data_IF_898096067949
#
_entry.id   IF_898096067949
#
_cell.length_a   1.000
_cell.length_b   1.000
_cell.length_c   1.000
_cell.angle_alpha   90.00
_cell.angle_beta   90.00
_cell.angle_gamma   90.00
#
_symmetry.space_group_name_H-M   'P 1'
#
loop_
_entity.id
_entity.type
_entity.pdbx_description
1 polymer ?
#
# COMPACT_ATOMS: atom_id res chain seq x y z
N UNK A 1 -13.83 11.98 15.66
CA UNK A 1 -14.07 13.07 14.78
C UNK A 1 -14.70 11.96 13.09
N UNK A 2 -15.79 11.91 13.31
CA UNK A 2 -16.37 10.82 11.86
C UNK A 2 -15.85 11.49 10.81
N UNK A 3 -14.84 10.97 9.76
CA UNK A 3 -15.12 11.10 8.60
C UNK A 3 -15.85 11.36 7.77
N UNK A 4 -16.56 12.13 7.86
CA UNK A 4 -18.14 12.19 6.89
C UNK A 4 -17.57 11.95 5.02
N UNK A 5 -18.36 11.02 4.47
CA UNK A 5 -18.27 10.31 3.41
C UNK A 5 -17.38 11.25 1.91
N UNK A 6 -16.27 10.90 1.35
CA UNK A 6 -16.20 10.91 -0.03
C UNK A 6 -16.85 9.84 -0.48
N UNK A 7 -18.41 10.41 -1.06
CA UNK A 7 -19.10 9.13 -1.68
C UNK A 7 -17.94 8.44 -2.75
N UNK A 8 -16.83 7.43 -2.42
CA UNK A 8 -16.17 6.50 -2.82
C UNK A 8 -17.06 5.48 -3.35
N UNK A 9 -18.57 5.74 -3.60
CA UNK A 9 -19.63 4.46 -4.06
C UNK A 9 -19.20 4.46 -5.89
N UNK A 10 -19.09 5.44 -6.37
CA UNK A 10 -19.08 5.83 -7.97
C UNK A 10 -17.75 5.73 -8.87
N UNK A 11 -16.59 5.84 -8.06
CA UNK A 11 -15.39 6.08 -8.61
C UNK A 11 -15.27 4.66 -9.05
N UNK A 12 -15.19 4.99 -10.45
CA UNK A 12 -14.79 3.52 -11.40
C UNK A 12 -13.33 3.80 -11.90
N UNK A 13 -12.55 2.89 -11.50
CA UNK A 13 -11.31 2.73 -12.06
C UNK A 13 -10.72 2.46 -13.98
N UNK A 14 -10.76 3.07 -14.97
CA UNK A 14 -10.25 2.50 -16.14
C UNK A 14 -8.94 1.28 -16.03
N UNK A 15 -8.53 0.76 -16.67
CA UNK A 15 -7.85 -0.19 -16.79
C UNK A 15 -7.75 -0.84 -17.87
N UNK A 16 -6.69 -0.19 -18.93
CA UNK A 16 -6.47 -1.41 -20.04
C UNK A 16 -5.51 -2.26 -19.99
N UNK A 17 -5.50 -3.53 -19.82
CA UNK A 17 -4.81 -5.03 -19.60
C UNK A 17 -3.34 -4.76 -20.52
N UNK A 18 -3.64 -3.68 -21.64
CA UNK A 18 -2.81 -4.42 -23.52
C UNK A 18 -1.17 -4.40 -22.81
N UNK A 19 -1.28 -3.53 -21.83
CA UNK A 19 0.76 -3.66 -21.87
C UNK A 19 1.34 -5.82 -20.77
N UNK A 20 -0.19 -6.29 -20.33
CA UNK A 20 0.40 -6.84 -19.44
C UNK A 20 0.36 -8.47 -20.20
N UNK A 21 1.64 -9.31 -20.04
CA UNK A 21 2.24 -10.23 -20.39
C UNK A 21 1.58 -11.26 -20.15
N UNK A 22 0.99 -12.14 -21.23
CA UNK A 22 -0.54 -12.76 -20.63
C UNK A 22 -0.09 -13.89 -19.92
N UNK A 23 1.23 -14.31 -19.43
CA UNK A 23 1.97 -15.10 -18.45
C UNK A 23 1.47 -14.39 -16.73
N UNK A 24 1.38 -13.14 -17.06
CA UNK A 24 1.04 -12.23 -15.97
C UNK A 24 0.01 -11.84 -15.06
N UNK A 25 -0.83 -11.55 -16.38
CA UNK A 25 -2.36 -10.99 -16.71
C UNK A 25 -2.87 -11.52 -14.89
N UNK A 26 -3.23 -12.92 -14.73
CA UNK A 26 -3.85 -13.10 -13.64
C UNK A 26 -3.69 -12.83 -12.61
N UNK A 27 -2.04 -12.78 -12.49
CA UNK A 27 -1.30 -12.17 -11.38
C UNK A 27 -1.46 -10.97 -10.83
N UNK A 28 -1.12 -10.24 -12.10
CA UNK A 28 -1.66 -9.13 -11.97
C UNK A 28 -3.12 -8.45 -11.42
N UNK A 29 -3.85 -9.10 -12.15
CA UNK A 29 -5.33 -9.00 -12.00
C UNK A 29 -6.02 -9.43 -9.76
N UNK A 30 -5.01 -10.08 -9.97
CA UNK A 30 -5.57 -10.74 -8.27
C UNK A 30 -5.07 -9.86 -7.38
N UNK A 31 -3.38 -9.40 -7.61
CA UNK A 31 -2.90 -7.97 -6.87
C UNK A 31 -4.03 -6.65 -6.86
N UNK A 32 -4.22 -6.64 -8.42
CA UNK A 32 -5.03 -5.40 -8.80
C UNK A 32 -6.31 -5.28 -7.62
N UNK A 33 -7.27 -6.46 -7.20
CA UNK A 33 -8.27 -6.80 -6.89
C UNK A 33 -7.79 -6.44 -5.33
N UNK A 34 -6.97 -6.99 -4.76
CA UNK A 34 -6.42 -7.28 -3.03
C UNK A 34 -6.05 -5.36 -2.66
N UNK A 35 -5.78 -4.92 -4.00
CA UNK A 35 -4.96 -3.53 -3.66
C UNK A 35 -6.64 -2.52 -3.78
N UNK A 36 -7.37 -3.09 -4.41
CA UNK A 36 -8.75 -2.02 -4.62
C UNK A 36 -9.67 -2.22 -3.39
N UNK A 37 -9.63 -3.34 -2.95
CA UNK A 37 -9.92 -3.70 -1.32
C UNK A 37 -9.67 -3.08 -0.44
N UNK A 38 -8.63 -3.10 -0.23
CA UNK A 38 -7.41 -2.62 0.55
C UNK A 38 -7.93 -0.68 0.54
N UNK A 39 -8.14 -0.43 -0.65
CA UNK A 39 -8.54 1.23 -0.88
C UNK A 39 -9.80 1.44 -0.99
N UNK A 40 -11.04 0.57 -0.50
CA UNK A 40 -12.17 0.43 -1.08
C UNK A 40 -12.80 1.34 -1.93
N UNK A 41 -12.45 1.09 -3.15
CA UNK A 41 -13.24 1.38 -4.65
C UNK A 41 -14.48 0.90 -4.82
N UNK A 42 -14.97 1.41 -5.42
CA UNK A 42 -16.50 0.76 -5.57
C UNK A 42 -16.80 -0.53 -6.69
N UNK A 43 -15.52 0.05 -8.10
CA UNK A 43 -15.28 -0.82 -9.38
C UNK A 43 -13.65 -0.50 -10.10
N UNK A 44 -13.26 -1.39 -10.97
CA UNK A 44 -12.24 -1.23 -11.55
C UNK A 44 -12.97 -2.02 -12.97
N UNK A 45 -13.07 -1.44 -13.62
CA UNK A 45 -13.56 -1.29 -15.24
C UNK A 45 -12.08 -1.58 -16.03
N UNK A 46 -11.93 -3.32 -16.21
CA UNK A 46 -10.75 -3.64 -16.58
C UNK A 46 -10.77 -4.60 -18.16
N UNK A 47 -10.31 -3.87 -19.31
CA UNK A 47 -10.58 -4.41 -20.62
C UNK A 47 -9.12 -5.02 -20.59
N UNK A 48 -9.35 -6.48 -20.78
CA UNK A 48 -8.50 -7.46 -21.27
C UNK A 48 -7.67 -7.41 -22.50
N UNK A 49 -6.28 -7.79 -22.52
CA UNK A 49 -5.73 -7.37 -23.95
C UNK A 49 -6.68 -7.85 -25.14
N UNK A 50 -6.48 -7.35 -26.55
CA UNK A 50 -7.27 -7.98 -27.85
C UNK A 50 -6.75 -9.12 -28.09
N UNK A 51 -5.62 -9.63 -28.06
CA UNK A 51 -5.11 -10.77 -28.29
C UNK A 51 -5.07 -11.91 -27.05
N UNK A 52 -5.38 -11.90 -26.27
CA UNK A 52 -5.20 -12.38 -24.94
C UNK A 52 -6.34 -14.36 -25.20
N UNK A 53 -5.23 -15.40 -25.28
CA UNK A 53 -5.72 -16.59 -25.76
C UNK A 53 -6.82 -16.94 -24.71
N UNK A 54 -8.21 -18.30 -25.69
CA UNK A 54 -9.05 -18.12 -25.24
C UNK A 54 -8.71 -18.78 -23.72
N UNK A 55 -8.25 -19.65 -23.29
CA UNK A 55 -7.78 -20.45 -22.07
C UNK A 55 -7.79 -19.21 -20.48
N UNK A 56 -6.46 -18.35 -21.55
CA UNK A 56 -6.42 -17.22 -20.59
C UNK A 56 -7.47 -16.28 -20.45
N UNK A 57 -8.02 -16.11 -21.27
CA UNK A 57 -9.45 -14.97 -20.77
C UNK A 57 -10.60 -15.85 -20.18
N UNK A 58 -10.46 -16.98 -20.68
CA UNK A 58 -11.43 -17.80 -19.52
C UNK A 58 -11.07 -17.92 -17.77
N UNK A 59 -9.52 -17.89 -17.76
CA UNK A 59 -9.56 -17.95 -16.58
C UNK A 59 -9.29 -16.56 -15.48
N UNK A 60 -9.02 -15.34 -16.36
CA UNK A 60 -9.57 -13.65 -16.50
C UNK A 60 -11.03 -13.78 -15.76
N UNK A 61 -12.19 -14.59 -16.65
CA UNK A 61 -13.31 -14.49 -16.74
C UNK A 61 -13.41 -14.89 -15.38
N UNK A 62 -13.43 -16.30 -14.51
CA UNK A 62 -13.41 -16.66 -13.56
C UNK A 62 -12.68 -16.06 -12.56
N UNK A 63 -11.38 -15.67 -12.31
CA UNK A 63 -10.69 -14.95 -11.53
C UNK A 63 -11.73 -13.34 -11.37
N UNK A 64 -12.47 -12.63 -12.41
CA UNK A 64 -13.57 -11.51 -12.14
C UNK A 64 -14.67 -11.82 -11.55
N UNK A 65 -15.15 -13.27 -11.56
CA UNK A 65 -16.34 -13.70 -10.99
C UNK A 65 -16.17 -14.20 -9.44
N UNK A 66 -15.03 -14.17 -8.99
CA UNK A 66 -14.41 -14.21 -7.94
C UNK A 66 -14.14 -13.15 -7.01
N UNK A 67 -14.17 -12.09 -7.64
CA UNK A 67 -13.82 -10.61 -7.08
C UNK A 67 -14.62 -9.24 -7.76
N UNK A 68 -15.52 -9.32 -7.44
CA UNK A 68 -16.65 -8.00 -7.98
C UNK A 68 -16.51 -7.04 -7.71
N UNK A 69 -14.91 -6.51 -7.05
CA UNK A 69 -14.51 -5.27 -7.63
C UNK A 69 -14.09 -4.97 -8.92
N UNK A 70 -13.38 -6.16 -9.72
CA UNK A 70 -12.91 -5.81 -11.08
C UNK A 70 -14.84 -6.56 -11.79
N UNK A 71 -14.61 -5.82 -13.08
CA UNK A 71 -15.71 -5.74 -13.98
C UNK A 71 -14.96 -5.38 -15.38
N UNK A 72 -15.09 -6.39 -16.34
CA UNK A 72 -15.22 -6.81 -17.56
C UNK A 72 -15.59 -5.76 -17.91
N UNK A 73 -15.03 -5.18 -19.11
CA UNK A 73 -15.44 -4.12 -20.05
C UNK A 73 -14.74 -4.55 -21.41
N UNK A 74 -15.74 -4.32 -22.73
CA UNK A 74 -15.32 -4.41 -24.13
C UNK A 74 -15.01 -3.02 -24.30
N UNK A 75 -15.82 -2.32 -23.74
CA UNK A 75 -15.79 -0.27 -24.62
C UNK A 75 -14.50 -0.30 -24.04
N UNK A 76 -14.20 0.38 -25.81
CA UNK A 76 -12.73 0.80 -25.37
C UNK A 76 -13.70 2.23 -25.06
N UNK A 77 -12.48 2.85 -24.55
CA UNK A 77 -13.34 4.22 -23.79
C UNK A 77 -13.17 5.44 -24.88
N UNK A 78 -14.84 5.73 -24.65
CA UNK A 78 -15.30 5.98 -26.26
C UNK A 78 -14.45 7.42 -25.86
N UNK A 79 -13.50 8.03 -27.39
CA UNK A 79 -12.74 9.02 -27.03
C UNK A 79 -13.67 10.41 -26.61
N UNK A 80 -13.30 10.80 -25.23
CA UNK A 80 -13.31 11.92 -25.01
C UNK A 80 -11.66 11.87 -24.90
N UNK A 81 -11.74 12.05 -26.63
CA UNK A 81 -10.05 12.25 -27.30
C UNK A 81 -8.76 12.13 -26.86
N UNK A 82 -8.07 11.33 -26.96
CA UNK A 82 -6.90 11.78 -27.04
C UNK A 82 -5.84 13.10 -27.59
N UNK A 83 -6.85 14.10 -27.29
CA UNK A 83 -6.33 15.87 -27.28
C UNK A 83 -5.59 15.44 -26.07
N UNK A 84 -4.44 16.01 -26.38
CA UNK A 84 -2.94 16.77 -25.91
C UNK A 84 -1.95 14.75 -25.44
N UNK A 85 -2.72 14.12 -26.00
CA UNK A 85 -2.03 12.82 -25.75
C UNK A 85 -1.93 12.30 -23.99
N UNK A 86 -3.27 12.29 -23.80
CA UNK A 86 -3.48 11.14 -22.27
C UNK A 86 -4.67 10.94 -22.53
N UNK A 87 -4.79 9.62 -21.68
CA UNK A 87 -5.91 9.01 -21.78
C UNK A 87 -6.64 9.11 -20.31
N UNK A 88 -8.08 8.88 -20.09
CA UNK A 88 -8.79 9.63 -18.81
C UNK A 88 -8.88 8.14 -18.16
N UNK A 89 -8.17 7.96 -17.00
CA UNK A 89 -8.43 6.33 -16.08
C UNK A 89 -9.54 6.46 -14.93
N UNK A 90 -9.49 8.08 -14.26
CA UNK A 90 -10.98 8.15 -13.67
C UNK A 90 -11.19 9.90 -13.37
N UNK A 91 -12.06 10.37 -13.27
CA UNK A 91 -12.67 11.81 -12.86
C UNK A 91 -13.40 11.52 -12.11
N UNK A 92 -13.09 12.95 -10.89
CA UNK A 92 -14.65 13.10 -9.95
C UNK A 92 -14.15 14.69 -9.87
N UNK A 93 -15.12 15.29 -8.80
CA UNK A 93 -15.06 15.95 -8.13
C UNK A 93 -13.87 16.79 -7.76
N UNK A 94 -12.83 17.56 -8.74
CA UNK A 94 -12.06 18.17 -8.16
C UNK A 94 -10.51 17.14 -8.09
N UNK A 95 -10.61 15.83 -8.96
CA UNK A 95 -9.81 15.04 -9.02
C UNK A 95 -9.83 14.65 -10.82
N UNK A 96 -8.56 14.35 -11.10
CA UNK A 96 -8.69 13.54 -12.20
C UNK A 96 -7.35 12.76 -12.52
N UNK A 97 -7.58 11.69 -12.89
CA UNK A 97 -6.22 10.60 -12.98
C UNK A 97 -6.26 10.63 -14.68
N UNK A 98 -4.93 10.54 -15.28
CA UNK A 98 -4.70 10.72 -16.36
C UNK A 98 -3.31 9.29 -16.58
N UNK A 99 -3.35 9.10 -17.72
CA UNK A 99 -2.34 8.14 -18.29
C UNK A 99 -1.63 8.54 -19.77
N UNK A 100 -0.37 8.75 -19.66
CA UNK A 100 -0.12 9.25 -21.00
C UNK A 100 -0.16 8.28 -22.08
N UNK A 101 -0.36 9.21 -23.43
CA UNK A 101 -1.10 8.21 -24.34
C UNK A 101 0.24 7.16 -25.30
N UNK A 102 1.29 8.17 -24.96
CA UNK A 102 2.92 7.62 -26.05
C UNK A 102 3.68 7.02 -24.30
N UNK A 103 3.51 7.05 -23.41
CA UNK A 103 4.33 6.79 -22.20
C UNK A 103 3.04 6.04 -21.11
N UNK A 104 2.98 4.55 -21.51
CA UNK A 104 1.93 3.78 -20.46
C UNK A 104 2.33 3.88 -18.99
N UNK A 105 3.45 3.62 -19.28
CA UNK A 105 4.23 3.57 -17.80
C UNK A 105 4.07 4.78 -17.00
N UNK A 106 3.55 6.17 -17.62
CA UNK A 106 3.29 7.09 -16.98
C UNK A 106 1.83 7.89 -16.53
N UNK A 107 1.35 8.18 -15.78
CA UNK A 107 0.40 8.67 -14.96
C UNK A 107 0.67 9.73 -14.33
N UNK A 108 -0.41 10.97 -14.24
CA UNK A 108 -0.58 11.88 -13.68
C UNK A 108 -1.76 11.97 -12.89
N UNK A 109 -1.91 12.48 -11.95
CA UNK A 109 -2.99 12.75 -11.18
C UNK A 109 -3.28 14.52 -10.80
N UNK A 110 -3.77 14.97 -11.11
CA UNK A 110 -4.37 15.99 -10.72
C UNK A 110 -5.41 16.21 -9.94
N UNK A 111 -5.43 16.90 -8.20
CA UNK A 111 -6.14 17.16 -7.22
C UNK A 111 -6.21 18.30 -6.80
N UNK A 112 -7.24 18.78 -6.50
CA UNK A 112 -7.57 20.18 -5.28
C UNK A 112 -7.16 19.84 -3.98
N UNK A 113 -6.53 20.98 -3.54
CA UNK A 113 -5.55 21.18 -2.53
C UNK A 113 -6.50 21.47 -1.14
N UNK A 114 -7.65 20.10 -1.04
CA UNK A 114 -8.40 20.43 0.27
C UNK A 114 -7.99 18.87 0.62
N UNK A 115 -8.03 18.90 2.23
CA UNK A 115 -7.71 17.23 3.04
C UNK A 115 -8.21 16.28 2.59
N UNK A 116 -9.91 16.31 2.26
CA UNK A 116 -11.05 15.01 1.73
C UNK A 116 -10.17 14.63 0.57
N UNK A 117 -9.61 15.16 -0.42
CA UNK A 117 -8.87 14.81 -1.66
C UNK A 117 -7.72 13.94 -1.45
N UNK A 118 -6.88 13.99 -0.18
CA UNK A 118 -5.33 13.77 0.25
C UNK A 118 -5.51 12.38 -0.40
N UNK A 119 -6.12 11.68 1.20
CA UNK A 119 -6.66 9.91 0.99
C UNK A 119 -7.13 9.16 -0.42
N UNK A 120 -8.01 9.88 -0.91
CA UNK A 120 -8.25 9.97 -2.83
C UNK A 120 -6.97 9.42 -3.51
N UNK A 121 -6.06 10.87 -3.37
CA UNK A 121 -5.10 10.48 -3.87
C UNK A 121 -3.96 9.44 -3.66
N UNK A 122 -3.49 9.45 -2.62
CA UNK A 122 -2.76 8.12 -2.00
C UNK A 122 -3.39 7.23 -2.34
N UNK A 123 -4.31 6.94 -2.64
CA UNK A 123 -4.74 5.52 -2.74
C UNK A 123 -4.87 5.46 -4.10
N UNK A 124 -5.40 5.88 -4.88
CA UNK A 124 -5.20 6.16 -6.41
C UNK A 124 -3.78 6.31 -6.63
N UNK A 125 -3.13 6.62 -5.80
CA UNK A 125 -1.05 5.93 -6.58
C UNK A 125 -1.11 4.79 -5.88
N UNK A 126 -1.13 4.41 -5.07
CA UNK A 126 -1.23 2.98 -4.56
C UNK A 126 -1.10 1.69 -5.64
N UNK A 127 -2.90 2.64 -6.30
CA UNK A 127 -3.40 1.35 -7.27
C UNK A 127 -2.41 1.46 -8.65
N UNK A 128 -2.25 3.12 -8.50
CA UNK A 128 -1.18 3.12 -9.98
C UNK A 128 -0.15 2.51 -9.79
N UNK A 129 0.81 2.57 -9.04
CA UNK A 129 1.74 1.86 -8.09
C UNK A 129 1.81 0.57 -8.61
N UNK A 130 0.60 -0.27 -8.00
CA UNK A 130 0.77 -1.28 -8.65
C UNK A 130 0.44 -1.94 -10.01
N UNK A 131 -0.48 -1.34 -10.73
CA UNK A 131 -0.58 -1.39 -12.05
C UNK A 131 0.73 -1.03 -12.50
N UNK A 132 1.49 -0.17 -12.37
CA UNK A 132 2.50 -0.08 -13.18
C UNK A 132 3.80 -1.27 -12.64
N UNK A 133 3.13 -2.11 -12.27
CA UNK A 133 3.79 -3.89 -12.09
C UNK A 133 4.82 -3.52 -10.81
N UNK A 134 4.30 -2.46 -10.01
CA UNK A 134 5.71 -2.71 -8.55
C UNK A 134 4.75 -3.40 -7.17
N UNK A 135 5.54 -4.34 -6.72
CA UNK A 135 4.79 -4.79 -5.40
C UNK A 135 3.76 -4.45 -4.59
N UNK A 136 2.94 -4.93 -4.34
CA UNK A 136 1.87 -4.35 -2.64
C UNK A 136 2.38 -3.83 -1.69
N UNK A 137 3.47 -4.28 -1.71
CA UNK A 137 4.33 -3.19 -0.66
C UNK A 137 4.59 -1.95 -0.82
N UNK A 138 5.39 -2.89 -1.91
CA UNK A 138 6.59 -0.72 -2.39
C UNK A 138 5.56 -0.31 -3.11
N UNK A 139 4.00 -0.73 -3.35
CA UNK A 139 3.04 0.69 -3.43
C UNK A 139 2.31 1.01 -2.65
N UNK A 140 2.35 0.16 -1.26
CA UNK A 140 1.46 0.43 0.13
C UNK A 140 2.52 1.48 0.07
N UNK A 141 3.87 1.80 0.70
CA UNK A 141 4.99 2.38 1.14
C UNK A 141 5.03 4.03 0.22
N UNK A 142 4.71 3.78 -1.09
CA UNK A 142 4.41 4.75 -2.07
C UNK A 142 2.93 5.80 -1.29
N UNK A 143 1.96 4.79 -1.12
CA UNK A 143 0.81 5.31 -0.40
C UNK A 143 1.22 6.30 0.83
N UNK A 144 1.56 5.53 2.07
CA UNK A 144 1.83 6.35 2.94
C UNK A 144 2.67 7.89 2.80
N UNK A 145 3.68 7.46 2.34
CA UNK A 145 4.99 8.57 1.47
C UNK A 145 4.24 9.71 0.83
N UNK A 146 3.36 9.66 0.16
CA UNK A 146 2.55 10.56 -0.77
C UNK A 146 1.23 11.14 0.42
N UNK A 147 0.79 10.33 1.24
CA UNK A 147 0.01 10.91 2.28
C UNK A 147 0.27 11.67 3.15
N UNK A 148 1.21 11.69 3.43
CA UNK A 148 2.19 12.59 4.38
C UNK A 148 2.54 13.66 3.68
N UNK A 149 3.61 13.64 2.24
CA UNK A 149 3.69 14.53 1.78
C UNK A 149 2.52 15.58 1.19
N UNK A 150 1.59 14.98 0.68
CA UNK A 150 0.04 15.71 -0.09
C UNK A 150 -0.13 16.46 1.58
N UNK A 151 -0.71 15.95 2.28
CA UNK A 151 -0.76 16.32 3.77
C UNK A 151 -0.89 17.69 4.17
N UNK A 152 0.99 17.54 4.44
CA UNK A 152 2.16 18.69 4.56
C UNK A 152 1.08 19.83 3.66
N UNK A 153 1.67 19.64 1.86
CA UNK A 153 1.16 20.88 1.46
C UNK A 153 -0.29 21.41 1.45
N UNK A 154 -1.14 20.78 1.55
CA UNK A 154 -2.12 20.92 1.96
C UNK A 154 -2.87 22.02 3.29
N UNK A 155 -2.03 20.93 4.29
CA UNK A 155 -2.14 21.76 5.89
C UNK A 155 -1.66 22.82 5.64
N UNK A 156 -0.29 22.90 5.35
CA UNK A 156 0.89 23.96 5.58
C UNK A 156 0.94 24.88 4.54
N UNK A 157 0.86 24.47 2.95
CA UNK A 157 1.02 24.72 1.87
C UNK A 157 0.36 26.15 1.46
N UNK A 158 -0.79 25.13 1.15
CA UNK A 158 -2.52 25.90 0.41
C UNK A 158 -3.02 26.65 1.55
N UNK A 159 -3.16 27.33 2.86
CA UNK A 159 -3.52 27.82 3.61
C UNK A 159 -4.86 28.97 3.16
N UNK A 160 -4.01 29.70 2.57
CA UNK A 160 -5.46 30.66 1.62
C UNK A 160 -6.14 30.59 0.55
N UNK A 161 -5.44 29.62 -0.38
CA UNK A 161 -6.46 29.37 -1.69
C UNK A 161 -6.12 27.36 -1.67
N UNK A 162 -7.24 27.09 -0.78
CA UNK A 162 -7.61 25.77 -0.99
C UNK A 162 -8.19 25.10 -1.85
N UNK A 163 -8.57 25.83 -3.21
CA UNK A 163 -8.80 25.00 -4.37
C UNK A 163 -7.17 25.04 -5.28
N UNK A 164 -6.31 25.35 -5.10
CA UNK A 164 -5.06 25.38 -5.91
C UNK A 164 -5.04 24.15 -6.05
N UNK A 165 -4.58 23.51 -7.49
CA UNK A 165 -4.11 22.23 -8.06
C UNK A 165 -2.94 21.34 -7.54
N UNK A 166 -2.96 20.36 -6.87
CA UNK A 166 -1.58 19.71 -6.93
C UNK A 166 -1.48 19.11 -7.70
N UNK A 167 -0.07 18.55 -8.73
CA UNK A 167 -0.28 17.76 -9.75
C UNK A 167 0.75 16.54 -8.80
N UNK A 168 0.45 15.32 -9.03
CA UNK A 168 1.27 13.49 -9.15
C UNK A 168 1.44 13.17 -9.89
N UNK A 169 2.80 13.20 -9.97
CA UNK A 169 3.36 12.04 -11.30
C UNK A 169 3.95 10.78 -11.19
N UNK A 170 3.53 9.56 -11.27
CA UNK A 170 3.89 8.23 -11.18
C UNK A 170 4.53 8.08 -12.12
N UNK A 171 5.98 7.37 -12.74
CA UNK A 171 6.52 6.72 -13.87
C UNK A 171 7.34 5.28 -13.14
N UNK A 172 6.72 4.59 -13.98
CA UNK A 172 8.02 3.65 -14.13
C UNK A 172 9.45 3.71 -14.88
N UNK A 173 10.43 3.64 -14.55
CA UNK A 173 11.55 3.47 -15.18
C UNK A 173 12.51 2.48 -15.10
N UNK A 174 12.47 1.74 -15.43
CA UNK A 174 12.94 0.21 -15.76
C UNK A 174 12.18 -0.82 -14.84
N UNK A 175 13.15 -0.84 -13.63
CA UNK A 175 12.87 -1.14 -11.81
C UNK A 175 12.34 -0.02 -11.07
N UNK A 176 12.66 0.88 -11.64
CA UNK A 176 12.21 1.99 -10.48
C UNK A 176 10.92 3.01 -10.95
N UNK A 177 9.95 3.29 -9.31
CA UNK A 177 9.34 3.96 -9.88
C UNK A 177 9.73 5.51 -8.85
N UNK A 178 9.37 6.41 -10.37
CA UNK A 178 9.76 7.53 -10.13
C UNK A 178 8.20 8.50 -9.95
N UNK A 179 8.09 8.88 -8.39
CA UNK A 179 7.43 9.90 -8.15
C UNK A 179 7.60 11.21 -7.83
N UNK A 180 6.80 12.01 -8.51
CA UNK A 180 6.89 13.97 -8.43
C UNK A 180 5.59 14.59 -8.13
N UNK A 181 5.82 15.17 -7.35
CA UNK A 181 4.64 16.30 -6.38
C UNK A 181 5.33 17.93 -6.64
N UNK A 182 3.93 18.62 -7.71
CA UNK A 182 4.19 20.04 -8.01
C UNK A 182 2.75 20.24 -7.81
N UNK A 183 3.52 21.84 -6.86
CA UNK A 183 1.98 22.42 -5.68
C UNK A 183 2.97 24.20 -5.84
N UNK A 184 2.01 25.07 -5.51
CA UNK A 184 2.06 26.32 -5.67
C UNK A 184 1.89 26.78 -3.97
N UNK A 185 2.27 25.65 -3.53
CA UNK A 185 2.08 26.15 -2.15
C UNK A 185 3.47 27.53 -1.35
N UNK A 186 3.30 27.29 -0.11
CA UNK A 186 4.06 27.97 0.49
C UNK A 186 5.80 27.00 0.11
N UNK A 187 7.31 27.76 0.44
CA UNK A 187 8.03 26.93 0.02
C UNK A 187 8.43 25.80 1.38
N UNK A 188 8.64 24.87 1.23
CA UNK A 188 8.87 23.72 1.84
C UNK A 188 9.80 22.61 1.62
N UNK A 189 11.17 22.92 1.82
CA UNK A 189 12.34 21.72 1.08
C UNK A 189 11.82 20.24 2.58
N UNK A 190 11.24 18.93 2.03
CA UNK A 190 11.16 17.93 2.83
C UNK A 190 12.39 17.09 2.59
N UNK A 191 13.48 17.60 2.34
CA UNK A 191 14.63 17.02 2.25
C UNK A 191 15.39 17.70 3.68
N UNK A 192 15.77 18.75 4.12
CA UNK A 192 16.04 19.53 5.38
C UNK A 192 15.18 19.48 6.51
N UNK A 193 14.37 18.79 6.65
CA UNK A 193 13.30 18.30 7.64
C UNK A 193 14.23 17.92 8.53
N UNK A 194 13.99 18.42 9.89
CA UNK A 194 15.27 18.12 11.11
C UNK A 194 15.32 16.84 11.20
N UNK A 195 16.49 16.05 11.96
CA UNK A 195 16.68 14.68 12.44
C UNK A 195 15.71 14.61 13.41
N UNK A 196 14.45 13.46 13.22
CA UNK A 196 14.07 13.06 14.50
C UNK A 196 14.19 12.32 15.54
N UNK A 197 14.49 12.92 16.76
CA UNK A 197 14.80 12.02 18.12
C UNK A 197 13.08 11.36 18.05
N UNK A 198 13.31 9.55 17.99
CA UNK A 198 12.05 8.97 17.90
C UNK A 198 11.72 8.78 19.48
N UNK A 199 12.63 8.95 20.24
CA UNK A 199 12.99 9.16 21.31
C UNK A 199 12.24 10.29 22.30
N UNK A 200 12.23 11.39 21.99
CA UNK A 200 11.21 12.89 22.36
C UNK A 200 10.04 12.93 21.85
N UNK A 201 9.73 12.67 20.27
CA UNK A 201 8.67 12.55 20.11
C UNK A 201 7.47 11.62 20.91
N UNK A 202 7.91 9.92 21.08
CA UNK A 202 7.42 9.27 21.98
C UNK A 202 7.02 9.81 22.88
N UNK A 203 7.79 10.58 23.85
CA UNK A 203 7.42 11.30 25.36
C UNK A 203 6.69 12.42 24.96
N UNK A 204 6.66 13.52 23.74
CA UNK A 204 5.89 14.39 23.71
C UNK A 204 4.43 14.70 23.58
N UNK A 205 3.80 12.97 22.49
CA UNK A 205 2.78 13.33 22.24
C UNK A 205 1.78 13.83 21.46
N UNK A 206 3.04 14.47 20.40
CA UNK A 206 3.04 14.93 19.22
C UNK A 206 2.34 14.15 17.88
N UNK A 207 1.56 14.62 17.40
CA UNK A 207 1.28 13.44 16.05
C UNK A 207 1.97 13.96 14.81
N UNK A 208 3.46 15.09 14.51
CA UNK A 208 3.53 15.68 13.16
C UNK A 208 5.14 15.32 13.37
N UNK A 209 5.36 15.24 12.29
CA UNK A 209 6.91 14.86 11.52
C UNK A 209 6.94 13.72 11.28
N UNK A 210 6.44 12.97 11.76
CA UNK A 210 7.36 11.05 11.15
C UNK A 210 6.55 10.91 9.72
N UNK A 211 5.95 11.53 9.39
CA UNK A 211 5.56 10.67 7.64
C UNK A 211 6.51 11.16 7.19
N UNK A 212 7.28 12.75 7.39
CA UNK A 212 8.12 12.96 6.01
C UNK A 212 9.48 12.26 6.75
N UNK A 213 9.48 11.68 7.99
CA UNK A 213 11.47 11.24 7.96
C UNK A 213 10.46 9.69 7.21
N UNK A 214 9.38 8.85 7.60
CA UNK A 214 9.13 7.53 6.66
C UNK A 214 9.12 7.97 5.29
N UNK A 215 8.87 8.55 4.51
CA UNK A 215 8.98 8.75 3.41
C UNK A 215 10.43 9.12 3.23
N UNK A 216 11.23 10.11 3.92
CA UNK A 216 12.67 9.52 3.59
C UNK A 216 13.18 8.40 3.89
N UNK A 217 12.91 7.74 4.80
CA UNK A 217 13.46 6.22 5.05
C UNK A 217 13.39 5.28 3.81
N UNK A 218 11.68 5.58 3.30
CA UNK A 218 11.32 4.68 2.01
C UNK A 218 11.99 5.47 0.45
N UNK A 219 12.04 6.77 0.44
CA UNK A 219 12.66 6.95 -0.53
C UNK A 219 14.08 6.46 -0.70
N UNK A 220 14.94 6.18 -2.09
CA UNK A 220 16.30 6.32 -2.14
C UNK A 220 16.71 7.24 -2.69
N UNK A 221 15.82 7.97 -3.28
CA UNK A 221 16.27 9.65 -3.76
C UNK A 221 15.26 10.23 -3.12
N UNK A 222 15.20 11.71 -2.36
CA UNK A 222 14.43 12.14 -2.07
C UNK A 222 14.72 13.82 -2.76
N UNK A 223 14.38 14.71 -3.36
CA UNK A 223 14.61 16.06 -4.06
C UNK A 223 13.26 16.95 -3.79
N UNK A 224 13.91 18.08 -4.01
CA UNK A 224 13.49 19.30 -3.99
C UNK A 224 13.93 20.77 -4.84
N UNK A 225 12.92 21.16 -4.99
CA UNK A 225 13.35 22.48 -6.25
C UNK A 225 12.28 23.30 -5.85
N UNK A 226 12.21 24.84 -6.01
CA UNK A 226 11.60 25.51 -6.27
C UNK A 226 11.81 26.23 -7.18
N UNK A 227 11.31 26.21 -7.96
CA UNK A 227 10.72 26.85 -10.12
C UNK A 227 9.95 27.44 -10.00
N UNK A 228 9.84 28.62 -10.43
CA UNK A 228 9.10 29.49 -11.19
C UNK A 228 7.46 29.99 -9.84
N UNK A 229 7.91 29.91 -9.11
CA UNK A 229 6.62 30.00 -7.81
C UNK A 229 6.30 28.29 -7.24
N UNK A 230 6.43 27.13 -8.32
CA UNK A 230 6.12 26.02 -7.50
C UNK A 230 7.24 25.34 -6.73
N UNK A 231 6.61 24.41 -5.78
CA UNK A 231 7.17 23.77 -5.55
C UNK A 231 7.36 22.41 -5.78
N UNK A 232 8.76 21.63 -6.38
CA UNK A 232 8.58 20.26 -7.12
C UNK A 232 9.41 19.82 -6.15
N UNK A 233 8.57 18.25 -5.61
CA UNK A 233 9.15 17.33 -4.52
C UNK A 233 9.27 15.96 -5.42
N UNK A 234 10.37 15.22 -5.59
CA UNK A 234 10.52 14.08 -6.29
C UNK A 234 10.76 13.26 -5.13
N UNK A 235 10.30 11.90 -5.24
CA UNK A 235 11.39 10.70 -4.56
C UNK A 235 11.62 9.65 -6.18
N UNK A 236 12.39 9.16 -5.29
CA UNK A 236 12.39 7.42 -6.48
C UNK A 236 12.43 6.58 -5.49
N UNK A 237 12.00 5.24 -5.66
CA UNK A 237 11.74 3.85 -5.14
C UNK A 237 12.44 2.69 -6.04
N UNK A 238 13.68 2.07 -6.09
CA UNK A 238 13.88 0.77 -6.54
C UNK A 238 13.12 -0.14 -6.40
N UNK A 239 11.98 -1.24 -7.44
CA UNK A 239 12.16 -2.31 -7.02
C UNK A 239 13.18 -3.03 -6.44
N UNK A 240 12.90 -3.78 -5.50
CA UNK A 240 14.00 -4.86 -4.47
C UNK A 240 14.56 -5.69 -5.67
N UNK A 241 15.66 -5.59 -6.29
CA UNK A 241 16.35 -6.39 -7.40
C UNK A 241 15.99 -7.78 -6.68
N UNK A 242 16.01 -8.72 -7.59
CA UNK A 242 15.62 -9.89 -7.16
C UNK A 242 17.21 -10.53 -7.42
N UNK A 243 17.84 -10.12 -6.59
CA UNK A 243 19.72 -10.45 -6.73
C UNK A 243 19.64 -11.48 -6.57
N UNK A 244 20.11 -12.89 -8.20
CA UNK A 244 21.11 -13.02 -8.20
C UNK A 244 22.27 -12.75 -7.25
N UNK A 245 22.64 -13.29 -6.19
CA UNK A 245 23.91 -12.59 -5.58
C UNK A 245 23.88 -11.55 -4.01
N UNK A 246 22.76 -12.36 -3.58
CA UNK A 246 23.07 -12.72 -1.95
C UNK A 246 23.63 -13.63 -1.58
N UNK A 247 25.00 -13.82 -1.24
CA UNK A 247 25.97 -14.77 -0.83
C UNK A 247 25.13 -15.56 0.58
N UNK A 248 24.70 -16.49 0.42
CA UNK A 248 24.36 -17.42 1.68
C UNK A 248 25.45 -16.89 2.93
N UNK A 249 24.90 -16.06 3.37
CA UNK A 249 24.27 -15.77 4.93
C UNK A 249 23.21 -17.10 4.89
N UNK A 250 22.90 -17.72 5.91
CA UNK A 250 21.82 -18.42 6.22
C UNK A 250 20.90 -17.58 7.21
N UNK A 251 19.96 -17.28 6.03
CA UNK A 251 19.06 -16.07 6.52
C UNK A 251 17.76 -16.76 6.95
N UNK A 252 17.87 -17.26 8.09
CA UNK A 252 16.37 -18.21 8.36
C UNK A 252 15.26 -17.74 7.60
N UNK A 253 14.84 -19.12 6.84
CA UNK A 253 13.64 -19.13 6.08
C UNK A 253 12.39 -18.59 7.01
N UNK A 254 11.32 -18.44 6.92
CA UNK A 254 9.99 -17.60 7.98
C UNK A 254 9.49 -18.98 7.74
N UNK A 255 8.94 -19.46 9.01
CA UNK A 255 7.98 -20.62 9.08
C UNK A 255 7.30 -20.85 10.77
N UNK A 256 6.51 -21.40 10.94
CA UNK A 256 5.88 -21.62 11.84
C UNK A 256 6.50 -23.50 12.53
N UNK A 257 7.31 -22.95 13.75
CA UNK A 257 7.94 -24.00 14.53
C UNK A 257 7.12 -25.26 14.64
N UNK A 258 6.19 -24.94 15.26
CA UNK A 258 4.72 -25.62 15.77
C UNK A 258 3.69 -24.65 15.97
N UNK A 259 2.57 -25.32 16.41
CA UNK A 259 1.22 -25.20 16.41
C UNK A 259 0.48 -25.75 18.03
N UNK A 260 0.09 -25.22 18.65
CA UNK A 260 -0.91 -26.19 20.12
C UNK A 260 -1.88 -25.23 20.62
N UNK A 261 -3.05 -25.68 21.32
CA UNK A 261 -4.32 -25.22 22.09
C UNK A 261 -3.22 -24.53 23.17
N UNK A 262 -4.34 -23.62 23.70
CA UNK A 262 -3.44 -23.13 25.27
C UNK A 262 -4.99 -22.95 25.51
N UNK A 263 -5.26 -22.36 27.00
CA UNK A 263 -6.16 -21.95 27.79
C UNK A 263 -7.26 -20.78 26.59
N UNK A 264 -8.19 -21.04 27.01
CA UNK A 264 -9.55 -20.40 26.59
C UNK A 264 -9.65 -21.06 25.12
N UNK A 265 -8.77 -22.43 24.76
CA UNK A 265 -9.16 -22.69 22.86
C UNK A 265 -8.41 -22.17 22.08
N UNK A 266 -7.93 -20.93 22.63
CA UNK A 266 -6.70 -20.23 21.89
C UNK A 266 -5.83 -21.06 21.05
N UNK A 267 -5.01 -20.70 19.96
CA UNK A 267 -4.09 -21.81 19.28
C UNK A 267 -3.02 -20.71 19.10
N UNK A 268 -2.03 -21.09 19.88
CA UNK A 268 -0.61 -20.46 19.47
C UNK A 268 0.24 -20.90 18.83
N UNK A 269 0.91 -20.39 18.18
CA UNK A 269 2.12 -20.20 17.16
C UNK A 269 3.27 -19.90 16.98
N UNK A 270 4.46 -20.80 17.18
CA UNK A 270 5.53 -20.53 17.68
C UNK A 270 6.23 -20.21 15.76
N UNK A 271 6.76 -18.69 15.90
CA UNK A 271 7.18 -18.45 14.54
C UNK A 271 8.74 -18.19 15.15
N UNK A 272 9.38 -18.75 13.66
CA UNK A 272 10.56 -18.03 13.71
C UNK A 272 11.01 -17.98 12.29
N UNK A 273 11.93 -16.97 12.13
CA UNK A 273 12.73 -16.42 10.59
C UNK A 273 12.34 -15.51 10.72
N UNK A 274 13.00 -14.72 10.09
CA UNK A 274 12.22 -13.36 9.16
C UNK A 274 11.41 -13.31 8.21
N UNK A 275 9.86 -12.29 9.22
CA UNK A 275 8.66 -12.19 8.52
C UNK A 275 8.81 -11.10 6.79
N UNK A 276 9.77 -11.68 6.47
CA UNK A 276 9.71 -11.05 4.68
C UNK A 276 8.42 -11.06 3.88
N UNK A 277 8.98 -10.79 2.70
CA UNK A 277 7.86 -11.25 1.21
C UNK A 277 7.71 -12.40 1.57
N UNK A 278 9.07 -13.67 2.02
CA UNK A 278 8.22 -14.74 1.67
C UNK A 278 7.84 -15.55 2.41
N UNK A 279 8.03 -14.70 4.04
CA UNK A 279 7.05 -15.25 5.17
C UNK A 279 5.98 -14.60 5.47
N UNK A 280 5.66 -13.63 4.62
CA UNK A 280 4.21 -13.47 4.24
C UNK A 280 3.12 -14.38 3.43
N UNK A 281 4.31 -15.46 2.83
CA UNK A 281 2.96 -16.46 2.38
C UNK A 281 3.18 -17.46 3.26
N UNK A 282 3.77 -17.47 4.47
CA UNK A 282 3.43 -18.29 5.37
C UNK A 282 2.13 -18.23 6.31
N UNK A 283 2.38 -16.67 6.60
CA UNK A 283 1.33 -16.09 7.17
C UNK A 283 -0.04 -16.34 6.74
N UNK A 284 -0.26 -16.14 5.00
CA UNK A 284 -1.32 -16.22 3.96
C UNK A 284 -2.00 -17.38 4.33
N UNK A 285 -1.37 -18.61 4.55
CA UNK A 285 -1.45 -19.98 4.36
C UNK A 285 -1.93 -20.23 6.22
N UNK A 286 -1.44 -19.44 6.62
CA UNK A 286 -2.31 -19.67 7.92
C UNK A 286 -3.94 -18.78 8.78
N UNK A 287 -3.74 -17.86 7.92
CA UNK A 287 -5.30 -17.45 7.19
C UNK A 287 -6.15 -18.27 7.11
N UNK A 288 -5.90 -19.02 6.11
CA UNK A 288 -6.70 -19.87 5.71
C UNK A 288 -6.53 -21.26 6.13
N UNK A 289 -5.51 -21.51 7.31
CA UNK A 289 -6.17 -22.75 7.76
C UNK A 289 -6.83 -22.25 9.42
N UNK A 290 -6.84 -21.20 10.03
CA UNK A 290 -7.61 -20.64 10.92
C UNK A 290 -9.31 -20.40 10.60
N UNK A 291 -9.56 -20.14 9.36
CA UNK A 291 -10.36 -19.80 9.06
C UNK A 291 -11.15 -21.32 8.46
N UNK A 292 -10.54 -22.48 7.97
CA UNK A 292 -11.32 -23.64 8.14
C UNK A 292 -11.05 -24.60 9.10
N UNK A 293 -10.47 -24.27 10.10
CA UNK A 293 -10.27 -25.04 11.36
C UNK A 293 -11.60 -24.17 12.52
N UNK A 294 -11.86 -23.15 11.68
CA UNK A 294 -12.93 -21.96 12.67
C UNK A 294 -11.98 -21.63 13.85
N UNK A 295 -10.65 -21.23 13.95
CA UNK A 295 -9.94 -21.17 14.92
C UNK A 295 -10.36 -19.39 15.14
N UNK A 296 -10.91 -18.46 15.84
CA UNK A 296 -11.44 -17.55 16.06
C UNK A 296 -10.10 -16.65 17.39
N UNK A 297 -9.22 -17.35 18.03
CA UNK A 297 -8.61 -16.66 19.03
C UNK A 297 -7.01 -17.67 18.63
N UNK A 298 -6.22 -16.56 18.37
CA UNK A 298 -4.88 -16.74 17.71
C UNK A 298 -4.08 -15.83 18.79
N UNK A 299 -2.56 -16.70 19.12
CA UNK A 299 -2.02 -15.97 19.41
C UNK A 299 -0.57 -16.12 18.71
N UNK A 300 0.68 -15.78 18.41
CA UNK A 300 1.90 -15.43 17.54
C UNK A 300 2.74 -14.98 18.61
N UNK A 301 3.66 -16.08 18.57
CA UNK A 301 4.62 -16.07 19.28
C UNK A 301 5.94 -15.28 18.39
N UNK A 302 6.70 -14.50 18.59
CA UNK A 302 7.48 -13.93 18.13
C UNK A 302 8.78 -13.48 18.55
N UNK A 303 9.14 -14.82 19.85
CA UNK A 303 10.52 -14.95 20.34
C UNK A 303 11.65 -15.03 18.93
N UNK A 304 11.19 -15.67 18.41
CA UNK A 304 12.84 -16.27 17.51
C UNK A 304 12.38 -15.39 15.61
N UNK A 305 11.52 -14.62 15.98
CA UNK A 305 11.29 -13.53 15.01
C UNK A 305 12.17 -12.23 15.07
N UNK A 306 13.51 -11.99 14.46
CA UNK A 306 14.56 -11.31 14.42
C UNK A 306 14.07 -9.94 13.85
N UNK A 307 12.99 -10.05 12.79
CA UNK A 307 12.75 -8.86 12.09
C UNK A 307 12.05 -8.88 10.88
N UNK A 308 10.55 -7.81 11.07
CA UNK A 308 9.57 -7.68 10.03
C UNK A 308 9.45 -6.67 8.86
N UNK A 309 9.32 -6.83 7.96
CA UNK A 309 9.29 -6.05 6.74
C UNK A 309 8.18 -5.69 6.79
N UNK A 310 7.78 -4.72 5.89
CA UNK A 310 6.91 -3.41 5.53
C UNK A 310 5.35 -4.86 4.99
N UNK A 311 5.88 -5.62 4.18
CA UNK A 311 5.41 -6.99 3.77
C UNK A 311 4.51 -7.89 4.61
N UNK A 312 5.33 -8.36 6.14
CA UNK A 312 5.10 -8.78 7.20
C UNK A 312 4.18 -8.06 7.84
N UNK A 313 4.18 -6.56 8.27
CA UNK A 313 3.94 -5.91 8.93
C UNK A 313 1.80 -5.99 8.16
N UNK A 314 1.63 -5.75 7.02
CA UNK A 314 0.62 -6.06 5.37
C UNK A 314 0.15 -6.96 6.07
N UNK A 315 0.47 -8.60 5.71
CA UNK A 315 0.00 -9.59 5.69
C UNK A 315 -0.15 -9.80 7.56
N UNK A 316 0.38 -9.60 9.16
CA UNK A 316 -0.27 -9.57 10.07
C UNK A 316 -1.22 -8.48 10.23
N UNK A 317 -1.91 -7.04 9.35
CA UNK A 317 -2.61 -6.37 9.09
C UNK A 317 -3.66 -7.26 8.97
N UNK A 318 -3.91 -8.20 7.76
CA UNK A 318 -4.80 -8.95 7.19
C UNK A 318 -5.09 -9.84 8.32
N UNK A 319 -4.38 -10.50 8.69
CA UNK A 319 -4.41 -11.72 9.79
C UNK A 319 -5.91 -10.81 10.47
N UNK A 320 -5.23 -10.13 11.27
CA UNK A 320 -5.74 -9.39 12.69
C UNK A 320 -7.22 -8.92 12.35
N UNK A 321 -7.46 -8.57 10.74
CA UNK A 321 -8.57 -7.68 10.20
C UNK A 321 -9.91 -9.31 10.02
N UNK A 322 -9.33 -9.54 9.26
CA UNK A 322 -10.08 -11.47 8.97
C UNK A 322 -10.12 -12.17 10.32
N UNK A 323 -9.90 -12.41 11.19
CA UNK A 323 -10.37 -12.71 12.75
C UNK A 323 -11.02 -12.30 13.49
N UNK A 324 -10.82 -10.74 13.61
CA UNK A 324 -12.03 -10.29 13.92
C UNK A 324 -13.48 -9.72 13.07
N UNK A 325 -13.16 -9.91 12.32
CA UNK A 325 -14.42 -9.90 11.35
C UNK A 325 -15.88 -10.98 11.56
N UNK A 326 -14.85 -12.15 12.03
CA UNK A 326 -15.33 -13.45 12.35
C UNK A 326 -15.70 -13.46 14.14
N UNK A 327 -15.76 -12.39 14.61
CA UNK A 327 -15.86 -11.80 15.85
C UNK A 327 -15.18 -12.37 16.70
N UNK A 328 -13.66 -12.87 16.31
CA UNK A 328 -12.37 -13.12 16.41
C UNK A 328 -11.22 -12.73 17.36
N UNK A 329 -10.24 -13.01 18.01
CA UNK A 329 -9.00 -11.82 18.44
C UNK A 329 -7.48 -12.41 17.73
N UNK A 330 -6.25 -11.58 17.05
CA UNK A 330 -5.48 -12.33 17.44
C UNK A 330 -4.57 -11.15 18.28
N UNK A 331 -3.29 -12.20 19.13
CA UNK A 331 -2.70 -11.53 19.87
C UNK A 331 -0.81 -11.94 19.67
N UNK A 332 -0.47 -10.66 20.24
CA UNK A 332 1.15 -10.91 19.95
C UNK A 332 2.18 -10.92 20.89
N UNK A 333 2.96 -12.08 21.30
CA UNK A 333 3.46 -12.07 21.98
C UNK A 333 5.07 -12.25 22.34
N UNK A 334 6.10 -12.10 23.38
CA UNK A 334 7.47 -11.70 22.61
C UNK A 334 8.35 -11.11 21.80
N UNK A 335 7.45 -9.96 21.46
CA UNK A 335 8.20 -9.23 20.50
C UNK A 335 9.42 -8.94 20.73
N UNK A 336 10.44 -8.93 19.77
CA UNK A 336 11.80 -8.17 19.68
C UNK A 336 11.77 -6.68 20.37
N UNK A 337 12.76 -6.01 20.57
CA UNK A 337 12.92 -4.59 20.57
C UNK A 337 12.75 -3.54 19.40
N UNK A 338 13.44 -4.26 18.11
CA UNK A 338 13.33 -4.08 17.10
C UNK A 338 11.76 -4.12 16.34
N UNK A 339 11.08 -5.26 16.32
CA UNK A 339 9.98 -5.56 15.71
C UNK A 339 8.76 -4.95 17.01
N UNK A 340 8.55 -4.67 18.24
CA UNK A 340 7.99 -3.46 18.93
C UNK A 340 8.04 -2.25 18.71
N UNK A 341 9.62 -1.96 18.03
CA UNK A 341 9.87 -0.33 17.24
C UNK A 341 9.32 -0.32 16.16
N UNK A 342 9.08 -1.01 15.08
CA UNK A 342 8.38 -0.92 14.33
C UNK A 342 6.34 -0.96 13.92
N UNK A 343 6.45 -1.81 15.21
CA UNK A 343 4.76 -1.83 15.19
C UNK A 343 4.01 -0.41 15.99
N UNK A 344 5.35 0.30 16.96
CA UNK A 344 5.06 1.00 17.66
C UNK A 344 4.99 2.61 16.71
N UNK A 345 6.12 2.43 15.67
CA UNK A 345 6.51 3.19 14.65
C UNK A 345 5.02 3.33 13.70
N UNK A 346 4.48 2.61 13.48
CA UNK A 346 3.37 2.43 12.53
C UNK A 346 1.83 2.29 13.24
N UNK A 347 1.87 2.78 14.59
CA UNK A 347 0.50 2.85 15.51
C UNK A 347 -0.05 1.68 15.48
N UNK A 348 0.59 0.88 15.19
CA UNK A 348 -0.09 -0.28 15.60
C UNK A 348 -0.23 -1.31 17.01
N UNK A 349 -0.02 -0.58 17.87
CA UNK A 349 -0.61 -1.17 19.07
C UNK A 349 -1.82 -0.58 19.41
N UNK A 350 -2.43 0.20 19.11
CA UNK A 350 -3.82 -0.01 18.93
C UNK A 350 -4.78 -1.11 18.42
N UNK A 351 -4.37 -1.42 17.34
CA UNK A 351 -4.71 -2.27 16.63
C UNK A 351 -4.22 -4.23 17.34
N UNK A 352 -2.67 -4.50 17.44
CA UNK A 352 -2.06 -5.15 17.46
C UNK A 352 -2.15 -5.73 19.54
N UNK A 353 -2.80 -6.62 19.30
CA UNK A 353 -3.02 -6.73 21.18
C UNK A 353 -2.07 -7.30 21.43
N UNK A 354 -1.16 -7.08 22.14
CA UNK A 354 -0.08 -7.55 22.53
C UNK A 354 -0.15 -7.86 24.53
N UNK A 355 0.03 -9.36 24.75
CA UNK A 355 0.14 -9.92 25.66
C UNK A 355 1.55 -10.31 26.55
N UNK A 356 1.76 -10.07 28.01
CA UNK A 356 2.73 -10.75 28.68
C UNK A 356 2.39 -12.13 28.49
N UNK A 357 3.86 -12.81 29.17
CA UNK A 357 3.89 -14.63 28.80
C UNK A 357 2.86 -15.42 29.57
N UNK A 358 3.04 -14.47 31.38
CA UNK A 358 2.12 -15.36 32.12
C UNK A 358 0.39 -15.11 31.56
N UNK A 359 -0.32 -14.36 30.79
CA UNK A 359 -1.47 -14.44 30.24
C UNK A 359 -2.03 -15.80 29.65
N UNK A 360 -1.21 -16.61 28.66
CA UNK A 360 -1.86 -17.67 27.97
C UNK A 360 -0.78 -19.29 28.65
N UNK A 361 0.23 -18.81 29.40
CA UNK A 361 0.92 -20.26 29.71
C UNK A 361 0.30 -20.81 30.93
N UNK A 362 -1.02 -20.17 31.55
CA UNK A 362 -1.00 -21.13 32.79
C UNK A 362 -2.02 -22.67 32.51
#
# INVERSE_FOLDING_TARGET
MRLESLELEKLALRVEADDFEEWEILRKISSLAMVAYDCAVSSILLRPPPALGTDSLRAVEALVERNPVIRLTREVADTERNEFGFVVVCREQGFICLRHADDRNHYAIYVEGVERNVDLASRISYIIANLLGFSTLLSFEVRFGLYELLSNIVEHGLKEDGRQWVQISLQRKVDKLNVSIVDKGMAFDPTEAAEFDLAAYLRGGRRRGLGLIMTRKIAEQLLYRRECGHNKTFFEKSMPSLGRNRKENAMSRFEIESSRTVRDGARLFLLSGDLDTKGALVIEDLIEQLLEENILKAILDFDKVAFVSSAGVGVLLGLVSTIREKGGEVFFVNLSPKVKSVFGLLNLDDYFKVLEEEAFTG
#
